data_IF_515472930709
#
_entry.id   IF_515472930709
#
_cell.length_a   1.000
_cell.length_b   1.000
_cell.length_c   1.000
_cell.angle_alpha   90.00
_cell.angle_beta   90.00
_cell.angle_gamma   90.00
#
_symmetry.space_group_name_H-M   'P 1'
#
loop_
_entity.id
_entity.type
_entity.pdbx_description
1 polymer ?
#
# COMPACT_ATOMS: atom_id res chain seq x y z
N UNK A 1 -17.40 58.84 4.73
CA UNK A 1 -16.39 57.08 4.64
C UNK A 1 -17.05 56.84 3.27
N UNK A 2 -15.85 56.41 2.74
CA UNK A 2 -16.08 55.88 0.99
C UNK A 2 -17.40 55.15 0.78
N UNK A 3 -18.20 55.85 0.33
CA UNK A 3 -19.21 55.51 -0.84
C UNK A 3 -18.70 54.74 -1.92
N UNK A 4 -17.13 54.86 -2.61
CA UNK A 4 -16.86 54.25 -3.72
C UNK A 4 -16.61 53.24 -3.42
N UNK A 5 -16.34 52.33 -2.09
CA UNK A 5 -16.18 51.04 -2.60
C UNK A 5 -16.85 50.36 -2.32
N UNK A 6 -18.25 50.77 -2.32
CA UNK A 6 -19.70 50.06 -2.32
C UNK A 6 -19.98 49.66 -3.93
N UNK A 7 -19.13 51.11 -4.95
CA UNK A 7 -19.79 50.73 -6.33
C UNK A 7 -18.46 50.27 -6.53
N UNK A 8 -17.43 49.45 -6.12
CA UNK A 8 -16.02 48.67 -6.63
C UNK A 8 -16.87 47.39 -6.62
N UNK A 9 -17.48 47.32 -5.29
CA UNK A 9 -17.77 45.70 -5.07
C UNK A 9 -18.96 45.57 -5.75
N UNK A 10 -19.83 46.29 -6.35
CA UNK A 10 -20.84 45.90 -7.06
C UNK A 10 -20.53 45.72 -8.49
N UNK A 11 -19.83 46.50 -9.12
CA UNK A 11 -18.86 46.07 -10.05
C UNK A 11 -18.23 45.04 -10.61
N UNK A 12 -17.80 44.73 -9.38
CA UNK A 12 -17.14 43.54 -9.58
C UNK A 12 -17.61 42.24 -9.50
N UNK A 13 -18.98 42.18 -8.62
CA UNK A 13 -20.06 41.00 -8.39
C UNK A 13 -21.10 41.21 -9.87
N UNK A 14 -21.24 42.32 -10.36
CA UNK A 14 -21.77 41.99 -11.87
C UNK A 14 -20.93 41.67 -13.35
N UNK A 15 -19.52 41.99 -13.13
CA UNK A 15 -18.26 41.44 -13.61
C UNK A 15 -18.56 39.89 -14.06
N UNK A 16 -19.40 38.94 -12.91
CA UNK A 16 -18.76 37.74 -12.78
C UNK A 16 -20.32 37.48 -13.38
N UNK A 17 -21.37 37.81 -14.06
CA UNK A 17 -22.79 37.72 -14.10
C UNK A 17 -22.31 37.64 -15.36
N UNK A 18 -21.53 38.61 -16.40
CA UNK A 18 -21.62 38.55 -17.95
C UNK A 18 -20.54 37.60 -18.67
N UNK A 19 -19.65 36.55 -17.76
CA UNK A 19 -18.74 35.49 -18.66
C UNK A 19 -19.18 34.76 -19.01
N UNK A 20 -19.87 34.70 -20.47
CA UNK A 20 -19.98 33.86 -21.13
C UNK A 20 -19.79 32.50 -20.62
N UNK A 21 -20.30 31.51 -20.21
CA UNK A 21 -19.71 29.91 -19.82
C UNK A 21 -18.85 29.68 -20.66
N UNK A 22 -17.54 29.23 -20.67
CA UNK A 22 -16.41 28.95 -20.80
C UNK A 22 -16.93 27.46 -21.25
N UNK A 23 -16.86 26.39 -21.90
CA UNK A 23 -17.41 24.87 -21.58
C UNK A 23 -16.20 24.69 -21.22
N UNK A 24 -16.92 24.78 -19.75
CA UNK A 24 -15.72 23.70 -18.70
C UNK A 24 -15.38 22.91 -19.32
N UNK A 25 -14.24 22.67 -19.91
CA UNK A 25 -13.00 21.92 -20.17
C UNK A 25 -13.23 20.53 -19.43
N UNK A 26 -13.52 19.40 -20.19
CA UNK A 26 -13.18 18.44 -19.28
C UNK A 26 -11.58 18.08 -19.55
N UNK A 27 -11.11 18.53 -18.05
CA UNK A 27 -9.89 18.34 -18.04
C UNK A 27 -9.65 17.37 -17.75
N UNK A 28 -9.09 16.10 -19.69
CA UNK A 28 -8.50 15.51 -19.12
C UNK A 28 -7.16 15.06 -18.50
N UNK A 29 -6.99 14.49 -17.50
CA UNK A 29 -5.99 14.92 -16.71
C UNK A 29 -4.86 13.98 -17.94
N UNK A 30 -4.13 15.08 -18.58
CA UNK A 30 -3.42 14.63 -19.29
C UNK A 30 -1.84 14.07 -19.05
N UNK A 31 -2.00 13.02 -18.33
CA UNK A 31 -0.93 12.46 -17.68
C UNK A 31 -1.53 11.08 -16.90
N UNK A 32 0.09 10.56 -16.82
CA UNK A 32 -0.30 9.00 -16.21
C UNK A 32 -1.10 8.78 -15.56
N UNK A 33 -1.93 7.66 -14.81
CA UNK A 33 -2.25 7.66 -13.79
C UNK A 33 -1.26 6.61 -12.98
N UNK A 34 -1.49 7.87 -11.54
CA UNK A 34 0.12 7.53 -10.51
C UNK A 34 -0.51 6.70 -9.58
N UNK A 35 0.07 5.30 -9.45
CA UNK A 35 0.09 4.15 -8.54
C UNK A 35 0.77 4.78 -7.70
N UNK A 36 0.35 5.11 -6.41
CA UNK A 36 1.42 5.26 -4.67
C UNK A 36 1.67 4.18 -4.27
N UNK A 37 2.73 3.49 -4.38
CA UNK A 37 3.15 2.43 -3.86
C UNK A 37 4.02 2.16 -2.61
N UNK A 38 3.52 1.92 -1.02
CA UNK A 38 4.92 1.77 -0.11
C UNK A 38 5.33 0.47 -0.22
N UNK A 39 6.26 0.50 0.87
CA UNK A 39 7.08 -0.92 0.94
C UNK A 39 8.09 -0.42 1.90
N UNK A 40 8.38 -1.51 3.03
CA UNK A 40 9.47 -1.26 4.42
C UNK A 40 10.47 -1.74 3.29
N UNK A 41 10.46 -2.54 1.89
CA UNK A 41 11.70 -2.97 1.96
C UNK A 41 12.69 -1.89 0.97
N UNK A 42 13.87 -2.13 1.66
CA UNK A 42 15.01 -1.52 1.42
C UNK A 42 15.52 -1.01 -0.21
N UNK A 43 15.67 -0.22 -1.37
CA UNK A 43 15.53 -0.23 -2.37
C UNK A 43 17.01 -0.93 -3.28
N UNK A 44 17.97 -1.17 -1.78
CA UNK A 44 18.89 -2.02 -2.86
C UNK A 44 18.91 -3.24 -2.23
N UNK A 45 17.80 -3.97 -1.42
CA UNK A 45 17.35 -5.50 -1.67
C UNK A 45 16.60 -6.20 -2.48
N UNK A 46 16.69 -7.48 -2.57
CA UNK A 46 16.18 -8.64 -3.94
C UNK A 46 14.68 -7.55 -4.33
N UNK A 47 13.92 -7.52 -3.15
CA UNK A 47 12.79 -6.64 -3.50
C UNK A 47 12.39 -5.44 -3.62
N UNK A 48 13.38 -4.57 -3.60
CA UNK A 48 13.71 -3.65 -4.43
C UNK A 48 14.24 -3.62 -5.64
N UNK A 49 15.02 -4.26 -6.11
CA UNK A 49 14.61 -4.74 -7.63
C UNK A 49 13.85 -5.29 -8.52
N UNK A 50 13.26 -5.89 -7.75
CA UNK A 50 11.89 -6.57 -8.10
C UNK A 50 10.70 -5.15 -8.43
N UNK A 51 10.49 -4.75 -7.50
CA UNK A 51 9.73 -3.28 -7.61
C UNK A 51 10.26 -2.79 -8.95
N UNK A 52 11.40 -2.49 -8.36
CA UNK A 52 11.86 -1.59 -9.96
C UNK A 52 12.07 -2.16 -11.71
N UNK A 53 11.74 -3.54 -11.73
CA UNK A 53 11.62 -4.15 -12.47
C UNK A 53 10.01 -4.17 -12.99
N UNK A 54 9.04 -4.50 -12.21
CA UNK A 54 7.61 -4.63 -11.93
C UNK A 54 7.29 -2.71 -12.45
N UNK A 55 8.04 -2.13 -11.91
CA UNK A 55 7.65 -0.56 -12.41
C UNK A 55 7.91 -0.27 -13.86
N UNK A 56 9.07 -0.48 -14.22
CA UNK A 56 9.41 -0.80 -15.71
C UNK A 56 8.01 -1.46 -17.17
N UNK A 57 7.87 -2.73 -16.41
CA UNK A 57 6.81 -3.63 -17.29
C UNK A 57 6.06 -3.16 -16.92
N UNK A 58 5.60 -2.28 -16.14
CA UNK A 58 3.83 -1.59 -15.72
C UNK A 58 3.27 -0.54 -16.69
N UNK A 59 4.90 -0.04 -16.72
CA UNK A 59 5.00 1.14 -17.58
C UNK A 59 4.46 0.70 -18.72
N UNK A 60 5.60 0.00 -19.91
CA UNK A 60 5.55 -1.02 -20.65
C UNK A 60 4.35 -1.27 -21.34
N UNK A 61 3.54 -2.06 -20.41
CA UNK A 61 2.41 -3.04 -20.90
C UNK A 61 1.21 -2.09 -20.76
N UNK A 62 1.57 -1.18 -19.71
CA UNK A 62 -0.16 0.33 -19.77
C UNK A 62 0.39 0.83 -20.98
N UNK A 63 1.25 0.93 -21.71
CA UNK A 63 2.10 1.99 -23.32
C UNK A 63 1.62 2.87 -22.15
N UNK A 64 2.33 3.32 -20.99
CA UNK A 64 2.54 4.61 -20.15
C UNK A 64 1.52 5.31 -19.66
N UNK A 65 -0.30 4.81 -19.70
CA UNK A 65 -0.97 5.29 -19.78
C UNK A 65 -1.39 5.02 -18.28
N UNK A 66 -0.46 4.44 -17.60
CA UNK A 66 -0.11 4.09 -15.77
C UNK A 66 1.26 4.07 -15.62
N UNK A 67 2.05 4.80 -14.32
CA UNK A 67 2.94 4.53 -13.51
C UNK A 67 3.30 3.83 -12.29
N UNK A 68 3.46 3.19 -11.70
CA UNK A 68 3.97 3.02 -10.06
C UNK A 68 4.93 3.92 -9.97
N UNK A 69 5.29 4.38 -8.41
CA UNK A 69 6.01 5.76 -7.51
C UNK A 69 5.86 4.62 -6.92
N UNK A 70 6.97 3.98 -6.82
CA UNK A 70 7.62 3.28 -5.31
C UNK A 70 8.16 4.44 -4.19
N UNK A 71 7.81 4.16 -2.78
CA UNK A 71 7.89 4.98 -1.73
C UNK A 71 8.61 3.54 -0.63
N UNK A 72 9.93 3.28 -0.94
CA UNK A 72 10.74 1.89 -0.18
C UNK A 72 10.98 2.74 0.72
N UNK A 73 11.94 2.00 1.65
CA UNK A 73 13.16 2.02 3.16
C UNK A 73 11.99 2.27 4.21
N UNK A 74 10.13 2.55 4.22
CA UNK A 74 9.86 2.73 5.02
C UNK A 74 9.88 4.58 5.38
N UNK A 75 10.06 4.90 4.05
CA UNK A 75 9.66 6.52 4.07
C UNK A 75 8.35 7.25 4.01
N UNK A 76 7.94 6.17 3.81
CA UNK A 76 6.14 6.64 4.65
C UNK A 76 5.70 6.10 5.66
N UNK A 77 6.72 5.94 6.61
CA UNK A 77 6.06 5.06 7.83
C UNK A 77 6.12 3.88 7.87
N UNK A 78 5.56 3.25 9.07
CA UNK A 78 5.58 1.52 9.07
C UNK A 78 4.01 1.14 8.10
N UNK A 79 4.22 -0.31 8.16
CA UNK A 79 2.69 -0.80 8.19
C UNK A 79 1.53 -0.79 8.47
N UNK A 80 1.03 -0.30 9.40
CA UNK A 80 0.21 0.70 10.29
C UNK A 80 -0.13 2.33 9.86
N UNK A 81 0.38 2.68 9.49
CA UNK A 81 0.85 3.90 8.40
C UNK A 81 0.22 3.69 7.67
N UNK A 82 0.55 2.75 6.72
CA UNK A 82 0.72 2.27 5.08
C UNK A 82 -0.89 2.09 5.06
N UNK A 83 -1.38 1.36 5.43
CA UNK A 83 -2.92 0.98 6.00
C UNK A 83 -3.67 2.05 6.15
N UNK A 84 -3.51 2.96 7.15
CA UNK A 84 -4.39 4.55 6.95
C UNK A 84 -3.84 5.10 5.79
N UNK A 85 -2.61 5.53 6.01
CA UNK A 85 -2.93 6.56 4.19
C UNK A 85 -3.86 5.84 2.85
N UNK A 86 -3.80 4.38 3.04
CA UNK A 86 -4.32 3.92 1.94
C UNK A 86 -6.08 3.97 2.08
N UNK A 87 -6.29 3.96 3.41
CA UNK A 87 -7.70 4.74 3.70
C UNK A 87 -8.17 5.82 3.41
N UNK A 88 -6.63 6.59 3.81
CA UNK A 88 -7.25 8.09 3.44
C UNK A 88 -6.91 8.62 1.91
N UNK A 89 -6.87 7.35 1.02
CA UNK A 89 -6.14 7.63 -0.14
C UNK A 89 -5.31 8.77 -0.56
N UNK A 90 -4.24 8.63 0.48
CA UNK A 90 -2.77 9.17 0.20
C UNK A 90 -1.67 8.68 -0.14
N UNK A 91 -2.49 7.10 -0.56
CA UNK A 91 -1.23 5.67 -0.78
C UNK A 91 -2.00 4.43 -1.53
N UNK A 92 -2.11 4.69 -2.65
CA UNK A 92 -3.02 3.52 -3.61
C UNK A 92 -2.49 2.05 -3.41
N UNK A 93 -1.43 1.70 -2.90
CA UNK A 93 -0.84 0.26 -2.69
C UNK A 93 0.21 -0.07 -1.73
N UNK A 94 0.30 -0.83 -0.95
CA UNK A 94 1.47 -1.37 -0.52
C UNK A 94 1.64 -2.92 -0.09
N UNK A 95 3.32 -3.05 -0.12
CA UNK A 95 3.78 -4.45 0.57
C UNK A 95 4.16 -4.10 1.41
N UNK A 96 3.23 -5.36 2.13
CA UNK A 96 3.26 -5.63 3.48
C UNK A 96 3.24 -7.40 4.04
N UNK A 97 3.85 -7.31 5.73
CA UNK A 97 3.93 -8.58 5.86
C UNK A 97 2.91 -9.30 6.11
N UNK A 98 3.00 -10.57 6.74
CA UNK A 98 1.46 -10.74 7.56
C UNK A 98 1.21 -10.51 8.42
N UNK A 99 1.49 -9.41 8.87
CA UNK A 99 2.18 -8.80 10.46
C UNK A 99 0.66 -7.41 9.87
N UNK A 100 0.92 -7.02 9.00
CA UNK A 100 0.46 -5.97 8.22
C UNK A 100 -0.80 -6.64 7.61
N UNK A 101 -1.25 -7.56 7.05
CA UNK A 101 -2.23 -8.12 6.48
C UNK A 101 -3.44 -8.83 7.36
N UNK A 102 -2.96 -9.00 8.74
CA UNK A 102 -3.15 -9.24 10.05
C UNK A 102 -4.00 -8.34 10.81
N UNK A 103 -3.88 -7.25 10.26
CA UNK A 103 -4.02 -5.53 10.90
C UNK A 103 -5.45 -5.19 10.01
N UNK A 104 -5.66 -5.76 8.68
CA UNK A 104 -6.83 -5.64 8.09
C UNK A 104 -7.62 -6.88 7.72
N UNK A 105 -7.18 -8.31 8.09
CA UNK A 105 -8.07 -9.57 7.94
C UNK A 105 -7.43 -10.32 8.77
N UNK A 106 -7.77 -10.50 10.10
CA UNK A 106 -6.73 -10.77 11.20
C UNK A 106 -7.01 -12.54 11.03
N UNK A 107 -8.29 -13.32 10.26
CA UNK A 107 -7.99 -14.66 9.91
C UNK A 107 -6.85 -15.23 9.21
N UNK A 108 -6.53 -14.04 8.48
CA UNK A 108 -4.44 -14.53 7.80
C UNK A 108 -3.52 -14.76 8.67
N UNK A 109 -3.57 -14.62 9.56
CA UNK A 109 -2.78 -15.44 10.75
C UNK A 109 -2.48 -16.48 10.79
N UNK A 110 -3.05 -17.39 10.29
CA UNK A 110 -3.29 -18.50 10.65
C UNK A 110 -2.29 -19.02 9.16
N UNK A 111 -1.28 -18.31 8.48
CA UNK A 111 -0.40 -18.74 7.53
C UNK A 111 0.86 -18.89 8.20
N UNK A 112 0.70 -18.00 9.23
CA UNK A 112 2.04 -18.07 10.14
C UNK A 112 2.08 -18.84 11.45
N UNK A 113 0.98 -19.31 11.66
CA UNK A 113 0.71 -19.76 13.02
C UNK A 113 1.96 -21.38 12.91
N UNK A 114 2.75 -21.11 14.42
CA UNK A 114 3.80 -21.65 14.69
C UNK A 114 3.23 -23.55 14.30
N UNK A 115 3.89 -24.23 13.89
CA UNK A 115 3.96 -25.37 13.98
C UNK A 115 3.04 -26.30 12.56
N UNK A 116 2.04 -25.00 12.23
CA UNK A 116 0.85 -25.86 11.16
C UNK A 116 1.26 -25.88 10.02
N UNK A 117 2.24 -24.70 9.68
CA UNK A 117 2.87 -24.66 8.18
C UNK A 117 4.28 -24.54 8.18
N UNK A 118 4.84 -25.95 7.46
CA UNK A 118 6.47 -25.88 8.19
C UNK A 118 7.27 -26.11 6.61
N UNK A 119 6.33 -26.39 5.60
CA UNK A 119 7.36 -26.31 4.01
C UNK A 119 6.61 -25.26 3.52
N UNK A 120 7.29 -24.67 2.29
CA UNK A 120 7.12 -23.66 1.54
C UNK A 120 5.80 -24.01 0.81
N UNK A 121 5.79 -25.46 -0.08
CA UNK A 121 4.78 -26.18 -0.70
C UNK A 121 3.16 -26.06 -0.18
N UNK A 122 3.44 -26.65 1.11
CA UNK A 122 2.46 -26.55 2.16
C UNK A 122 1.66 -25.15 2.23
N UNK A 123 2.52 -24.36 2.04
CA UNK A 123 2.20 -22.31 1.99
C UNK A 123 1.36 -21.79 0.95
N UNK A 124 1.69 -23.03 -0.37
CA UNK A 124 1.15 -22.17 -1.51
C UNK A 124 0.23 -23.06 -1.85
N UNK A 125 -0.46 -24.92 -1.20
CA UNK A 125 -1.25 -25.48 -1.34
C UNK A 125 -2.04 -24.91 -0.50
N UNK A 126 -2.19 -24.30 0.65
CA UNK A 126 -2.93 -23.76 1.62
C UNK A 126 -3.73 -22.36 0.76
N UNK A 127 -2.74 -21.35 0.78
CA UNK A 127 -3.55 -20.38 -0.15
C UNK A 127 -3.49 -20.56 -1.33
N UNK A 128 -3.72 -21.63 -2.27
CA UNK A 128 -3.91 -22.24 -3.26
C UNK A 128 -6.04 -22.48 -3.00
N UNK A 129 -5.92 -23.01 -1.97
CA UNK A 129 -7.68 -23.60 -1.23
C UNK A 129 -8.42 -22.28 -1.00
N UNK A 130 -7.54 -21.87 0.12
CA UNK A 130 -8.06 -20.51 0.98
C UNK A 130 -8.22 -19.13 -0.31
N UNK A 131 -7.43 -19.10 -1.52
CA UNK A 131 -7.56 -17.91 -2.12
C UNK A 131 -9.17 -16.80 -2.40
N UNK A 132 -10.15 -17.96 -2.54
CA UNK A 132 -11.33 -16.97 -2.32
C UNK A 132 -11.65 -16.68 -1.00
N UNK A 133 -11.67 -17.15 -0.09
CA UNK A 133 -12.22 -16.82 1.36
C UNK A 133 -10.72 -15.23 1.27
N UNK A 134 -9.57 -15.46 1.07
CA UNK A 134 -9.19 -14.22 1.91
C UNK A 134 -9.30 -13.02 1.05
N UNK A 135 -9.54 -13.85 -0.29
CA UNK A 135 -9.51 -12.14 -1.61
C UNK A 135 -11.02 -11.71 -0.73
N UNK A 136 -12.17 -12.41 -0.67
CA UNK A 136 -13.15 -11.83 -0.05
C UNK A 136 -13.29 -10.79 1.01
N UNK A 137 -12.56 -11.74 1.83
CA UNK A 137 -11.87 -11.27 3.47
C UNK A 137 -11.34 -9.53 3.17
N UNK A 138 -10.53 -9.87 1.93
CA UNK A 138 -10.13 -8.21 1.93
C UNK A 138 -11.10 -7.21 1.03
N UNK A 139 -11.69 -7.61 0.25
CA UNK A 139 -12.50 -6.88 -0.16
C UNK A 139 -13.60 -6.49 0.24
N UNK A 140 -14.31 -6.88 1.66
CA UNK A 140 -14.94 -6.67 2.48
C UNK A 140 -14.26 -6.09 3.53
N UNK A 141 -13.25 -5.79 3.56
CA UNK A 141 -12.54 -4.87 4.54
C UNK A 141 -11.97 -3.40 3.60
N UNK A 142 -12.46 -3.46 2.76
CA UNK A 142 -12.35 -1.99 1.34
C UNK A 142 -10.80 -2.82 0.52
N UNK A 143 -10.03 -3.68 0.58
CA UNK A 143 -8.37 -4.05 0.12
C UNK A 143 -8.81 -5.07 -0.94
N UNK A 144 -8.37 -4.62 -2.31
CA UNK A 144 -7.82 -5.77 -2.89
C UNK A 144 -6.39 -6.26 -2.81
N UNK A 145 -6.68 -7.91 -2.77
CA UNK A 145 -5.05 -8.30 -2.85
C UNK A 145 -4.64 -9.08 -3.98
N UNK A 146 -3.65 -8.24 -4.47
CA UNK A 146 -3.31 -8.04 -5.75
C UNK A 146 -1.97 -9.50 -6.22
N UNK A 147 -0.93 -9.73 -5.07
CA UNK A 147 -0.40 -11.26 -5.02
C UNK A 147 0.28 -11.30 -3.76
N UNK A 148 0.97 -12.36 -3.66
CA UNK A 148 1.65 -12.81 -2.47
C UNK A 148 2.87 -12.78 -3.11
N UNK A 149 3.88 -12.26 -1.77
CA UNK A 149 5.03 -11.96 -1.83
C UNK A 149 5.53 -12.93 -0.43
N UNK A 150 7.16 -13.58 -1.03
CA UNK A 150 7.48 -14.70 0.15
C UNK A 150 9.10 -14.31 0.61
N UNK A 151 9.04 -13.76 2.20
CA UNK A 151 10.01 -12.77 2.65
C UNK A 151 11.09 -14.29 3.29
N UNK A 152 10.46 -15.86 3.10
CA UNK A 152 11.55 -16.48 3.66
C UNK A 152 10.81 -17.32 5.20
N UNK A 153 11.32 -18.13 5.13
CA UNK A 153 10.92 -18.99 6.40
C UNK A 153 11.68 -17.86 7.86
N UNK A 154 10.82 -18.06 9.03
CA UNK A 154 11.03 -17.54 10.17
C UNK A 154 12.07 -18.40 11.17
N UNK A 155 13.29 -17.29 11.35
CA UNK A 155 14.66 -18.31 12.29
C UNK A 155 13.99 -17.12 13.54
N UNK A 156 14.74 -17.84 14.45
CA UNK A 156 15.27 -17.48 15.88
C UNK A 156 16.93 -17.21 15.45
N UNK A 157 16.92 -15.80 15.89
CA UNK A 157 18.61 -15.97 16.09
C UNK A 157 19.13 -15.26 17.70
N UNK A 158 20.05 -15.95 17.88
CA UNK A 158 20.28 -15.75 19.36
C UNK A 158 21.96 -15.62 19.93
N UNK A 159 22.91 -14.86 20.47
CA UNK A 159 24.19 -14.82 20.89
C UNK A 159 24.30 -15.62 21.97
N UNK A 160 23.29 -16.67 22.46
CA UNK A 160 23.36 -17.94 23.29
C UNK A 160 22.75 -18.82 23.07
N UNK A 161 22.96 -19.88 23.37
CA UNK A 161 23.03 -21.25 22.38
C UNK A 161 21.22 -21.50 23.90
N UNK A 162 20.06 -22.31 23.38
CA UNK A 162 19.02 -22.22 23.57
C UNK A 162 18.36 -23.28 23.63
N UNK A 163 17.66 -24.32 24.01
CA UNK A 163 17.09 -25.47 23.66
C UNK A 163 15.57 -25.83 24.15
N UNK A 164 15.29 -25.16 24.77
CA UNK A 164 14.09 -24.78 25.46
C UNK A 164 13.65 -23.12 25.64
N UNK A 165 12.07 -23.04 25.86
CA UNK A 165 11.32 -21.94 25.49
C UNK A 165 11.59 -21.09 26.83
N UNK A 166 11.99 -21.68 27.88
CA UNK A 166 12.59 -21.09 29.08
C UNK A 166 14.10 -20.43 29.29
N UNK A 167 14.67 -21.05 28.11
CA UNK A 167 15.71 -20.39 27.79
C UNK A 167 15.93 -18.59 27.30
N UNK A 168 14.97 -18.65 26.47
CA UNK A 168 14.97 -17.40 25.96
C UNK A 168 13.80 -16.27 26.93
N UNK A 169 13.33 -16.52 28.04
CA UNK A 169 12.63 -15.90 29.06
C UNK A 169 13.64 -14.40 29.59
N UNK A 170 15.33 -15.17 29.52
CA UNK A 170 16.08 -14.47 30.61
C UNK A 170 16.86 -13.18 29.54
N UNK A 171 16.28 -13.34 27.99
CA UNK A 171 16.97 -12.91 27.26
C UNK A 171 16.14 -11.22 26.59
N UNK A 172 16.49 -10.20 26.37
CA UNK A 172 15.79 -9.21 25.82
C UNK A 172 14.57 -9.87 24.34
N UNK A 173 13.27 -9.17 24.53
CA UNK A 173 12.99 -9.54 23.41
C UNK A 173 13.61 -8.86 21.99
#
# INVERSE_FOLDING_TARGET
MSTWKHWLIVALATATLLLPGSPASKAAADGPIVIRYASLAPPSSAFGKILKAWGRTFKKETQGRAELRFYSGGSQGDERDFIRKIRAGQIDAAGITTTGLGMVVRPILVLTAPGLITEIEQLYRVRKELRRRFEKLFHDSGFVLLTWGDGGKNRLFSTRAFARPTDLKSGRP
#
